data_IF_270657327339
#
_entry.id   IF_270657327339
#
_cell.length_a   1.000
_cell.length_b   1.000
_cell.length_c   1.000
_cell.angle_alpha   90.00
_cell.angle_beta   90.00
_cell.angle_gamma   90.00
#
_symmetry.space_group_name_H-M   'P 1'
#
loop_
_entity.id
_entity.type
_entity.pdbx_description
1 polymer ?
#
# COMPACT_ATOMS: atom_id res chain seq x y z
N UNK A 1 -15.17 -23.64 2.33
CA UNK A 1 -15.21 -22.18 2.73
C UNK A 1 -14.12 -22.10 3.74
N UNK A 2 -13.40 -21.03 3.82
CA UNK A 2 -12.56 -20.74 5.07
C UNK A 2 -12.55 -19.25 4.89
N UNK A 3 -12.37 -18.48 5.85
CA UNK A 3 -11.61 -17.38 6.11
C UNK A 3 -10.93 -16.69 6.60
N UNK A 4 -10.18 -15.98 6.16
CA UNK A 4 -8.47 -15.59 6.67
C UNK A 4 -8.18 -14.51 7.47
N UNK A 5 -7.77 -14.59 8.21
CA UNK A 5 -7.74 -12.92 8.78
C UNK A 5 -6.43 -12.38 8.96
N UNK A 6 -5.82 -11.57 9.56
CA UNK A 6 -4.12 -11.28 9.79
C UNK A 6 -3.61 -12.19 10.80
N UNK A 7 -4.55 -12.51 11.63
CA UNK A 7 -3.92 -13.95 12.63
C UNK A 7 -3.68 -15.08 12.01
N UNK A 8 -4.38 -15.13 10.65
CA UNK A 8 -3.68 -16.47 9.65
C UNK A 8 -2.83 -16.49 9.11
N UNK A 9 -2.30 -15.46 8.90
CA UNK A 9 -0.57 -15.04 8.14
C UNK A 9 0.23 -16.08 9.13
N UNK A 10 0.88 -16.76 8.61
CA UNK A 10 2.10 -17.83 9.51
C UNK A 10 3.10 -16.77 9.48
N UNK A 11 3.92 -15.89 8.88
CA UNK A 11 4.59 -15.48 9.27
C UNK A 11 4.52 -13.49 9.31
N UNK A 12 4.49 -12.65 8.95
CA UNK A 12 4.64 -11.26 9.45
C UNK A 12 3.47 -10.53 8.16
N UNK A 13 2.47 -9.86 8.89
CA UNK A 13 1.32 -9.34 7.97
C UNK A 13 1.96 -8.05 7.96
N UNK A 14 2.66 -7.93 7.04
CA UNK A 14 3.13 -6.54 6.75
C UNK A 14 3.32 -6.89 4.67
N UNK A 15 3.33 -5.94 4.35
CA UNK A 15 3.74 -5.47 2.53
C UNK A 15 4.86 -4.55 2.44
N UNK A 16 4.80 -3.65 3.37
CA UNK A 16 5.69 -2.58 3.10
C UNK A 16 7.38 -2.89 2.89
N UNK A 17 7.78 -2.07 1.61
CA UNK A 17 8.66 -2.29 0.81
C UNK A 17 9.82 -1.70 1.58
N UNK A 18 9.73 -0.66 1.96
CA UNK A 18 10.36 0.15 2.82
C UNK A 18 10.32 0.67 3.98
N UNK A 19 9.11 1.21 4.08
CA UNK A 19 8.61 1.15 5.58
C UNK A 19 7.50 0.37 5.78
N UNK A 20 7.69 -0.20 7.33
CA UNK A 20 6.79 -1.57 7.53
C UNK A 20 6.15 -1.12 8.71
N UNK A 21 5.00 -0.90 7.76
CA UNK A 21 3.36 0.01 8.52
C UNK A 21 2.35 -0.10 6.97
N UNK A 22 2.70 -1.34 6.16
CA UNK A 22 1.33 -1.41 5.15
C UNK A 22 0.95 -3.28 5.51
N UNK A 23 -0.40 -3.59 6.42
CA UNK A 23 -0.33 -4.83 6.82
C UNK A 23 -1.44 -5.22 5.31
N UNK A 24 -1.24 -6.73 5.09
CA UNK A 24 -1.39 -7.57 4.72
C UNK A 24 -3.10 -7.67 4.69
N UNK A 25 -3.32 -7.53 5.50
CA UNK A 25 -4.98 -8.06 6.05
C UNK A 25 -4.86 -6.65 7.49
N UNK A 26 -5.96 -6.03 7.29
CA UNK A 26 -6.30 -5.47 8.51
C UNK A 26 -6.61 -5.70 9.61
N UNK A 27 -5.66 -5.38 10.82
CA UNK A 27 -5.36 -5.77 12.18
C UNK A 27 -5.94 -4.15 13.62
N UNK A 28 -7.34 -4.75 13.23
CA UNK A 28 -8.26 -3.71 14.14
C UNK A 28 -8.24 -2.60 13.52
N UNK A 29 -8.02 -1.77 12.85
CA UNK A 29 -8.00 -0.63 12.79
C UNK A 29 -7.93 -0.48 11.11
N UNK A 30 -9.68 0.22 10.15
CA UNK A 30 -9.34 0.24 8.68
C UNK A 30 -9.13 1.73 9.04
N UNK A 31 -7.64 1.67 7.97
CA UNK A 31 -7.48 3.37 7.96
C UNK A 31 -7.60 3.79 6.35
N UNK A 32 -8.11 3.49 5.58
CA UNK A 32 -8.61 3.93 4.01
C UNK A 32 -9.40 2.68 3.39
N UNK A 33 -10.26 3.67 2.19
CA UNK A 33 -11.29 2.48 1.86
C UNK A 33 -10.18 1.82 1.11
N UNK A 34 -10.87 0.24 1.17
CA UNK A 34 -10.43 -0.96 -0.17
C UNK A 34 -9.17 -1.31 0.77
N UNK A 35 -9.19 -1.01 2.13
CA UNK A 35 -8.32 -1.64 3.00
C UNK A 35 -8.14 -3.23 2.79
N UNK A 36 -7.77 -3.91 2.33
CA UNK A 36 -7.93 -5.77 2.81
C UNK A 36 -8.30 -5.73 4.47
N UNK A 37 -9.82 -6.58 4.74
CA UNK A 37 -10.10 -6.74 6.12
C UNK A 37 -9.64 -8.64 6.50
N UNK A 38 -10.13 -9.47 5.14
CA UNK A 38 -10.05 -10.73 5.32
C UNK A 38 -10.18 -11.31 3.60
N UNK A 39 -9.77 -12.18 3.70
CA UNK A 39 -9.48 -13.19 2.17
C UNK A 39 -10.82 -14.18 3.05
N UNK A 40 -11.26 -14.95 1.31
CA UNK A 40 -12.17 -16.10 1.62
C UNK A 40 -11.76 -17.25 0.60
N UNK A 41 -11.31 -18.78 1.28
CA UNK A 41 -11.01 -19.68 0.26
C UNK A 41 -11.86 -20.59 0.40
N UNK A 42 -12.17 -20.79 -0.99
CA UNK A 42 -13.50 -21.93 -1.17
C UNK A 42 -13.55 -22.56 -2.52
N UNK A 43 -13.80 -23.40 -2.77
CA UNK A 43 -13.66 -24.58 -3.75
C UNK A 43 -13.74 -23.73 -5.33
N UNK A 44 -15.00 -22.92 -5.14
CA UNK A 44 -14.98 -22.65 -6.38
C UNK A 44 -14.80 -20.55 -6.86
N UNK A 45 -14.46 -19.87 -7.16
CA UNK A 45 -14.37 -18.61 -7.44
C UNK A 45 -16.09 -18.06 -6.95
N UNK A 46 -16.87 -18.22 -7.94
CA UNK A 46 -18.34 -17.76 -7.28
C UNK A 46 -18.71 -18.31 -5.82
N UNK A 47 -18.05 -19.68 -5.51
CA UNK A 47 -18.65 -19.06 -3.72
C UNK A 47 -17.87 -18.61 -3.13
N UNK A 48 -16.51 -18.14 -3.11
CA UNK A 48 -15.65 -17.34 -2.45
C UNK A 48 -16.12 -15.63 -2.42
N UNK A 49 -16.55 -15.64 -3.84
CA UNK A 49 -17.25 -13.86 -3.92
C UNK A 49 -18.91 -13.79 -3.19
N UNK A 50 -19.49 -14.70 -3.23
CA UNK A 50 -20.67 -14.88 -2.61
C UNK A 50 -20.43 -14.87 -0.78
N UNK A 51 -19.61 -15.66 -0.42
CA UNK A 51 -19.38 -15.74 1.14
C UNK A 51 -18.99 -14.15 1.20
N UNK A 52 -17.67 -13.48 0.04
CA UNK A 52 -17.18 -12.44 0.62
C UNK A 52 -17.96 -11.10 0.58
N UNK A 53 -19.37 -11.46 0.03
CA UNK A 53 -20.10 -10.40 -0.35
C UNK A 53 -21.15 -10.35 1.27
N UNK A 54 -21.37 -11.49 1.89
CA UNK A 54 -22.21 -11.31 2.94
C UNK A 54 -21.48 -10.73 4.09
N UNK A 55 -20.22 -9.99 3.74
CA UNK A 55 -19.44 -9.16 4.85
C UNK A 55 -19.86 -8.61 5.46
N UNK A 56 -20.72 -7.52 4.67
CA UNK A 56 -21.52 -6.38 4.65
C UNK A 56 -22.79 -6.68 5.64
N UNK A 57 -23.15 -7.77 5.83
CA UNK A 57 -24.05 -8.07 6.68
C UNK A 57 -23.66 -8.73 8.05
N UNK A 58 -22.42 -9.48 8.38
CA UNK A 58 -22.32 -9.50 9.70
C UNK A 58 -20.55 -8.42 10.11
N UNK A 59 -19.80 -7.96 9.41
CA UNK A 59 -18.93 -6.72 9.90
C UNK A 59 -19.62 -6.31 10.48
N UNK A 60 -18.71 -5.77 11.94
CA UNK A 60 -18.93 -5.08 12.92
C UNK A 60 -18.25 -4.06 12.50
N UNK A 61 -17.97 -2.50 12.33
CA UNK A 61 -17.27 -1.24 12.24
C UNK A 61 -17.42 -0.17 13.05
N UNK A 62 -16.77 -0.13 13.83
CA UNK A 62 -17.14 1.77 14.77
C UNK A 62 -16.39 2.63 14.44
N UNK A 63 -17.33 3.29 13.41
CA UNK A 63 -16.85 4.64 12.88
C UNK A 63 -15.62 5.57 14.06
N UNK A 64 -14.64 5.85 13.10
CA UNK A 64 -14.02 6.54 13.74
C UNK A 64 -14.20 7.79 12.86
N UNK A 65 -13.56 9.11 13.25
CA UNK A 65 -13.69 10.35 12.21
C UNK A 65 -12.73 10.44 11.69
N UNK A 66 -13.27 10.42 9.92
CA UNK A 66 -12.06 10.50 8.81
C UNK A 66 -11.35 11.55 8.64
N UNK A 67 -10.12 11.41 7.87
CA UNK A 67 -9.47 12.84 7.60
C UNK A 67 -9.44 12.15 5.81
N UNK A 68 -9.94 12.77 5.57
CA UNK A 68 -9.83 12.86 3.37
C UNK A 68 -9.05 13.86 3.07
N UNK A 69 -8.50 14.82 3.22
CA UNK A 69 -7.56 16.09 2.74
C UNK A 69 -6.90 16.18 3.13
N UNK A 70 -5.64 16.48 2.83
CA UNK A 70 -3.85 16.64 3.00
C UNK A 70 -3.77 18.00 3.95
N UNK A 71 -5.03 18.80 3.88
CA UNK A 71 -5.30 19.85 4.93
C UNK A 71 -5.85 20.05 6.30
N UNK A 72 -6.73 18.38 6.10
CA UNK A 72 -7.53 18.05 7.17
C UNK A 72 -6.43 17.51 8.29
N UNK A 73 -5.88 16.72 7.37
CA UNK A 73 -4.04 16.20 8.39
C UNK A 73 -2.90 16.95 8.67
N UNK A 74 -2.79 17.78 7.81
CA UNK A 74 -1.87 18.66 8.44
C UNK A 74 -2.27 19.79 10.16
N UNK A 75 -3.54 20.11 9.83
CA UNK A 75 -4.34 20.47 10.63
C UNK A 75 -4.41 19.79 12.07
N UNK A 76 -4.22 18.40 11.78
CA UNK A 76 -4.24 17.45 13.06
C UNK A 76 -3.34 17.11 13.33
N UNK A 77 -2.05 17.57 12.91
CA UNK A 77 -1.07 16.83 12.67
C UNK A 77 -0.29 15.03 12.71
N UNK A 78 -2.03 14.94 11.50
CA UNK A 78 -1.65 13.41 11.09
C UNK A 78 -0.83 13.06 9.78
N UNK A 79 0.41 12.61 10.23
CA UNK A 79 1.32 12.36 9.08
C UNK A 79 1.68 11.10 8.66
N UNK A 80 1.92 10.63 7.89
CA UNK A 80 2.23 9.24 7.84
C UNK A 80 3.63 8.69 7.82
N UNK A 81 4.73 10.12 7.42
CA UNK A 81 5.85 10.03 7.87
C UNK A 81 6.47 11.41 8.34
N UNK A 82 7.64 11.45 9.66
CA UNK A 82 7.48 13.03 10.27
C UNK A 82 7.55 14.23 8.77
N UNK A 83 7.26 15.03 8.80
CA UNK A 83 7.38 16.27 8.34
C UNK A 83 8.90 16.65 8.00
N UNK A 84 9.91 16.46 7.04
CA UNK A 84 10.51 16.93 6.41
C UNK A 84 11.15 18.32 5.82
N UNK A 85 11.41 19.29 6.36
CA UNK A 85 12.11 20.55 5.38
C UNK A 85 13.47 20.20 4.85
N UNK A 86 13.66 20.01 3.70
CA UNK A 86 14.77 20.03 2.86
C UNK A 86 15.44 21.44 2.29
N UNK A 87 15.94 21.98 3.13
CA UNK A 87 16.29 23.47 3.21
C UNK A 87 18.16 23.17 2.58
N UNK A 88 17.93 22.63 1.15
CA UNK A 88 18.95 22.89 0.28
C UNK A 88 19.43 24.34 -0.45
N UNK A 89 19.18 25.18 0.33
CA UNK A 89 19.66 26.37 -0.52
C UNK A 89 21.35 26.86 -0.44
N UNK A 90 22.00 27.64 -1.74
CA UNK A 90 23.51 27.79 -1.45
C UNK A 90 23.35 29.27 -0.52
N UNK A 91 22.33 29.49 -0.28
CA UNK A 91 22.39 30.92 0.67
C UNK A 91 21.88 30.51 1.68
N UNK A 92 22.16 28.90 2.09
CA UNK A 92 21.70 28.90 3.55
C UNK A 92 20.73 29.42 4.63
N UNK A 93 19.42 29.80 3.64
CA UNK A 93 18.39 30.45 4.11
C UNK A 93 17.54 29.46 4.79
N UNK A 94 16.89 29.41 5.90
CA UNK A 94 16.15 28.93 6.80
C UNK A 94 14.46 29.12 6.21
N UNK A 95 13.31 28.78 6.56
CA UNK A 95 12.00 29.33 6.31
C UNK A 95 11.67 30.20 6.68
N UNK A 96 12.26 31.24 7.75
CA UNK A 96 12.09 32.75 7.93
C UNK A 96 12.46 33.56 6.68
N UNK A 97 14.03 33.01 6.48
CA UNK A 97 14.46 33.62 5.43
C UNK A 97 14.57 33.42 3.98
N UNK A 98 13.88 32.48 3.63
CA UNK A 98 12.99 32.09 1.96
C UNK A 98 11.94 32.95 2.20
N UNK A 99 11.01 32.99 3.78
CA UNK A 99 9.80 33.90 3.29
C UNK A 99 9.84 35.53 3.15
N UNK A 100 11.30 35.92 3.69
CA UNK A 100 11.70 37.24 3.93
C UNK A 100 11.87 37.33 2.42
N UNK A 101 12.91 36.64 1.77
CA UNK A 101 13.25 36.76 0.28
C UNK A 101 12.10 36.86 -0.68
N UNK A 102 11.08 36.09 -0.81
CA UNK A 102 9.94 36.07 -1.26
C UNK A 102 9.39 37.08 -1.23
N UNK A 103 8.78 37.88 -0.18
CA UNK A 103 8.50 39.02 0.29
C UNK A 103 9.38 40.36 -0.05
N UNK A 104 10.19 40.26 -0.32
CA UNK A 104 11.41 41.42 -1.44
C UNK A 104 11.18 41.32 -2.69
N UNK A 105 11.06 40.36 -3.02
CA UNK A 105 11.21 39.93 -4.58
C UNK A 105 10.37 40.90 -5.20
N UNK A 106 10.82 41.42 -6.30
CA UNK A 106 10.39 42.36 -7.01
C UNK A 106 8.66 41.78 -7.95
N UNK A 107 8.56 40.30 -8.17
CA UNK A 107 7.67 40.29 -9.30
C UNK A 107 6.99 39.00 -8.29
N UNK A 108 6.33 39.13 -7.81
CA UNK A 108 5.73 37.79 -6.87
C UNK A 108 3.92 37.89 -7.65
N UNK A 109 3.58 35.68 -7.84
CA UNK A 109 2.84 35.48 -7.82
C UNK A 109 1.88 34.37 -6.61
N UNK A 110 0.88 34.65 -6.33
CA UNK A 110 0.38 33.78 -5.35
C UNK A 110 -1.05 32.72 -6.03
N UNK A 111 -1.30 31.90 -5.91
CA UNK A 111 -2.56 31.10 -5.85
C UNK A 111 -2.54 29.39 -5.39
N UNK A 112 -3.40 28.59 -5.36
CA UNK A 112 -3.57 27.58 -4.79
C UNK A 112 -4.12 26.56 -6.05
N UNK A 113 -3.49 25.41 -6.11
CA UNK A 113 -3.87 24.52 -7.77
C UNK A 113 -4.58 23.34 -6.30
N UNK A 114 -5.74 22.77 -7.12
CA UNK A 114 -6.03 21.57 -6.64
C UNK A 114 -5.95 20.19 -7.52
N UNK A 115 -5.01 19.45 -6.85
CA UNK A 115 -4.90 18.17 -8.03
C UNK A 115 -4.87 16.84 -7.35
N UNK A 116 -6.40 16.13 -8.29
CA UNK A 116 -6.63 15.14 -8.01
C UNK A 116 -5.46 14.04 -7.86
N UNK A 117 -5.35 12.91 -7.13
CA UNK A 117 -4.73 11.50 -7.36
C UNK A 117 -4.90 10.87 -8.55
N UNK A 118 -3.65 10.51 -9.45
CA UNK A 118 -4.00 9.88 -10.53
C UNK A 118 -3.14 8.35 -10.62
N UNK A 119 -4.27 7.78 -11.25
CA UNK A 119 -3.85 6.16 -11.44
C UNK A 119 -3.37 5.64 -12.47
N UNK A 120 -2.35 4.84 -11.92
CA UNK A 120 -1.88 4.60 -13.52
C UNK A 120 -2.55 3.75 -14.63
N UNK A 121 -3.89 3.31 -14.46
CA UNK A 121 -4.53 2.63 -15.15
C UNK A 121 -4.25 1.72 -16.02
N UNK A 122 -3.13 0.63 -15.82
CA UNK A 122 -2.15 0.19 -16.97
C UNK A 122 -3.01 -1.33 -17.89
N UNK A 123 -2.82 -2.03 -18.53
CA UNK A 123 -4.07 -2.66 -19.23
C UNK A 123 -4.20 -3.85 -18.46
N UNK A 124 -2.87 -4.43 -18.32
CA UNK A 124 -2.95 -5.50 -17.67
C UNK A 124 -2.97 -5.67 -16.29
N UNK A 125 -4.07 -5.78 -15.01
CA UNK A 125 -4.12 -5.77 -14.24
C UNK A 125 -3.22 -6.16 -13.49
N UNK A 126 -3.40 -5.99 -11.90
CA UNK A 126 -2.26 -6.88 -10.68
C UNK A 126 -2.78 -8.15 -10.32
N UNK A 127 -1.98 -8.83 -11.18
CA UNK A 127 -2.38 -10.22 -11.30
C UNK A 127 -1.21 -11.19 -10.53
N UNK A 128 -1.41 -12.14 -10.25
CA UNK A 128 -0.71 -13.05 -9.36
C UNK A 128 -1.08 -14.59 -9.43
N UNK A 129 -0.70 -15.60 -9.40
CA UNK A 129 -0.58 -16.75 -9.70
C UNK A 129 0.22 -17.97 -8.69
N UNK A 130 -0.54 -18.33 -7.75
CA UNK A 130 0.78 -19.06 -6.65
C UNK A 130 0.52 -20.47 -6.75
N UNK A 131 1.73 -21.55 -6.83
CA UNK A 131 1.69 -22.83 -7.14
C UNK A 131 2.44 -23.14 -5.60
N UNK A 132 1.63 -24.08 -4.79
CA UNK A 132 3.04 -24.68 -3.50
C UNK A 132 3.64 -25.85 -4.37
N UNK A 133 4.81 -25.48 -3.50
CA UNK A 133 5.81 -26.42 -3.81
C UNK A 133 6.48 -27.49 -2.47
N UNK A 134 7.04 -28.59 -2.84
CA UNK A 134 7.49 -29.37 -1.76
C UNK A 134 8.47 -28.50 -0.44
N UNK A 135 8.53 -28.99 0.51
CA UNK A 135 9.27 -27.95 1.52
C UNK A 135 8.70 -26.98 2.41
N UNK A 136 7.35 -26.77 2.08
CA UNK A 136 6.88 -24.92 2.31
C UNK A 136 7.11 -24.33 1.37
N UNK A 137 7.52 -24.85 0.05
CA UNK A 137 7.71 -23.77 -1.24
C UNK A 137 6.92 -23.24 -1.46
N UNK A 138 6.99 -21.98 -2.60
CA UNK A 138 6.12 -21.11 -2.86
C UNK A 138 7.02 -20.99 -4.92
N UNK A 139 5.96 -21.02 -5.52
CA UNK A 139 6.35 -20.38 -7.41
C UNK A 139 4.79 -19.15 -7.46
N UNK A 140 5.37 -18.49 -7.43
CA UNK A 140 4.59 -16.87 -7.37
C UNK A 140 4.85 -16.62 -9.38
N UNK A 141 3.48 -16.53 -10.07
CA UNK A 141 3.53 -15.87 -11.65
C UNK A 141 2.71 -14.75 -10.73
N UNK A 142 3.87 -13.51 -11.26
CA UNK A 142 2.85 -12.26 -11.06
C UNK A 142 3.22 -11.09 -11.96
N UNK A 143 2.94 -10.27 -12.01
CA UNK A 143 3.00 -9.02 -12.87
C UNK A 143 3.42 -7.94 -11.73
N UNK A 144 4.68 -7.77 -12.02
CA UNK A 144 5.51 -6.88 -11.39
C UNK A 144 7.00 -6.32 -11.33
N UNK A 145 6.81 -5.22 -11.15
CA UNK A 145 8.03 -3.99 -11.48
C UNK A 145 9.61 -5.02 -10.62
N UNK A 146 8.95 -5.12 -9.55
CA UNK A 146 10.18 -6.09 -9.30
C UNK A 146 10.10 -7.31 -7.93
N UNK A 147 10.52 -8.36 -9.24
CA UNK A 147 10.11 -9.93 -8.68
C UNK A 147 10.90 -10.24 -7.49
N UNK A 148 12.40 -9.55 -6.96
CA UNK A 148 13.06 -9.76 -5.85
C UNK A 148 12.40 -9.26 -4.60
N UNK A 149 11.88 -8.20 -4.97
CA UNK A 149 11.41 -7.73 -3.70
C UNK A 149 9.71 -8.60 -3.53
N UNK A 150 9.16 -8.67 -4.27
CA UNK A 150 7.81 -9.85 -4.28
C UNK A 150 8.28 -10.96 -3.62
N UNK A 151 9.77 -11.36 -3.88
CA UNK A 151 10.12 -12.72 -3.47
C UNK A 151 10.18 -12.02 -2.19
N UNK A 152 11.09 -11.51 -1.42
CA UNK A 152 11.23 -11.26 0.07
C UNK A 152 9.62 -10.98 0.67
N UNK A 153 8.90 -10.41 0.71
CA UNK A 153 7.17 -10.20 1.07
C UNK A 153 6.47 -11.40 0.78
N UNK A 154 6.29 -11.90 -0.32
CA UNK A 154 6.25 -13.63 0.36
C UNK A 154 6.81 -14.07 1.25
N UNK A 155 7.76 -14.41 1.45
CA UNK A 155 8.63 -15.23 2.16
C UNK A 155 7.93 -14.66 3.11
N UNK A 156 8.58 -13.52 3.82
CA UNK A 156 8.37 -12.80 4.70
C UNK A 156 6.55 -13.25 5.47
N UNK A 157 5.72 -13.12 4.65
CA UNK A 157 4.44 -13.43 4.56
C UNK A 157 4.16 -14.68 4.99
N UNK A 158 4.71 -15.54 4.37
CA UNK A 158 4.90 -16.69 4.60
C UNK A 158 5.31 -17.87 5.81
N UNK A 159 6.38 -16.76 6.16
CA UNK A 159 7.84 -17.14 7.59
C UNK A 159 8.17 -18.13 6.75
N UNK A 160 8.95 -18.54 5.70
CA UNK A 160 9.91 -18.81 5.27
C UNK A 160 11.50 -18.45 4.84
N UNK A 161 12.25 -19.18 4.21
CA UNK A 161 13.37 -18.18 3.77
C UNK A 161 13.23 -17.48 2.09
N UNK A 162 13.72 -16.40 1.98
CA UNK A 162 13.35 -16.10 0.68
C UNK A 162 14.03 -17.27 -0.76
N UNK A 163 14.90 -17.92 -0.62
CA UNK A 163 15.34 -19.30 -1.48
C UNK A 163 14.15 -20.13 -2.06
N UNK A 164 13.10 -20.35 -0.33
CA UNK A 164 11.86 -21.08 -0.87
C UNK A 164 10.74 -20.46 -1.54
N UNK A 165 11.07 -19.18 -2.19
CA UNK A 165 9.94 -18.78 -2.64
C UNK A 165 10.50 -18.54 -4.30
N UNK A 166 10.13 -18.67 -5.09
CA UNK A 166 10.17 -18.27 -6.79
C UNK A 166 9.35 -17.00 -7.23
N UNK A 167 9.79 -16.35 -7.83
CA UNK A 167 9.05 -15.43 -8.35
C UNK A 167 9.10 -15.20 -9.89
N UNK A 168 8.34 -15.39 -10.65
CA UNK A 168 8.19 -15.12 -12.09
C UNK A 168 7.43 -14.21 -12.60
N UNK A 169 8.05 -12.85 -13.24
CA UNK A 169 7.41 -12.33 -14.14
C UNK A 169 8.16 -12.31 -15.37
N UNK A 170 7.38 -12.83 -16.47
CA UNK A 170 7.65 -12.91 -18.12
C UNK A 170 7.45 -12.02 -18.85
N UNK A 171 6.35 -11.42 -18.84
CA UNK A 171 6.23 -9.90 -19.49
C UNK A 171 5.01 -9.17 -18.38
N UNK A 172 5.37 -8.16 -18.37
CA UNK A 172 4.08 -6.78 -17.71
C UNK A 172 3.93 -6.27 -18.48
N UNK A 173 2.37 -6.19 -18.48
CA UNK A 173 1.42 -5.55 -19.29
C UNK A 173 1.25 -3.83 -19.27
N UNK A 174 2.54 -3.24 -18.65
CA UNK A 174 2.22 -1.90 -17.59
C UNK A 174 2.50 -2.15 -16.08
N UNK A 175 3.08 -1.12 -15.86
CA UNK A 175 3.47 -0.61 -14.03
C UNK A 175 3.40 0.83 -14.03
N UNK A 176 3.86 1.78 -14.48
CA UNK A 176 4.42 3.05 -14.71
C UNK A 176 4.25 3.24 -12.55
N UNK A 177 5.14 2.13 -12.02
CA UNK A 177 5.12 2.42 -10.33
C UNK A 177 4.09 1.92 -9.55
N UNK A 178 3.05 1.48 -10.06
CA UNK A 178 1.59 0.86 -9.58
C UNK A 178 2.00 -0.86 -9.06
N UNK A 179 2.54 -1.58 -9.92
CA UNK A 179 2.87 -2.65 -9.31
C UNK A 179 4.16 -2.92 -9.37
#
# INVERSE_FOLDING_TARGET
>A
VRVLTAADIPGVNDCGSIVHDEPILCEGEIRFLGQPVFAVVAETREQARRAAALARQVLRVDAAEPVLTPRQAHEKGQYVVPPMHLVRSASGLDEAGIRAAIARAPHRLSGSLDVGGQEQFYLEGQISYALPREGRGMHVHCSTQHPSEMQHLVAHALGVPAHAVLVECRRMGGGFGGK
#
